data_IF_098205301973
#
_entry.id   IF_098205301973
#
_cell.length_a   1.000
_cell.length_b   1.000
_cell.length_c   1.000
_cell.angle_alpha   90.00
_cell.angle_beta   90.00
_cell.angle_gamma   90.00
#
_symmetry.space_group_name_H-M   'P 1'
#
loop_
_entity.id
_entity.type
_entity.pdbx_description
1 polymer ?
#
# COMPACT_ATOMS: atom_id res chain seq x y z
N UNK A 1 -31.94 0.00 12.84
CA UNK A 1 -30.76 -0.67 12.60
C UNK A 1 -29.35 0.73 12.01
N UNK A 2 -29.06 1.56 12.41
CA UNK A 2 -28.19 2.58 12.02
C UNK A 2 -27.33 1.90 11.29
N UNK A 3 -26.75 1.55 10.39
CA UNK A 3 -25.57 1.36 9.45
C UNK A 3 -24.83 2.00 9.72
N UNK A 4 -23.77 2.02 10.41
CA UNK A 4 -22.72 2.77 11.11
C UNK A 4 -21.60 2.57 9.78
N UNK A 5 -21.33 3.69 8.71
CA UNK A 5 -20.25 3.80 7.58
C UNK A 5 -19.01 3.42 8.29
N UNK A 6 -18.42 2.47 8.50
CA UNK A 6 -16.93 2.36 9.05
C UNK A 6 -16.31 3.35 8.16
N UNK A 7 -15.48 3.96 8.79
CA UNK A 7 -14.71 5.50 8.10
C UNK A 7 -13.33 4.24 8.09
N UNK A 8 -12.88 4.49 7.63
CA UNK A 8 -11.28 3.98 7.04
C UNK A 8 -10.73 5.16 7.49
N UNK A 9 -9.49 4.79 7.88
CA UNK A 9 -7.93 5.98 7.98
C UNK A 9 -8.16 6.81 6.37
N UNK A 10 -7.31 7.31 6.54
CA UNK A 10 -6.88 8.44 5.50
C UNK A 10 -6.00 8.73 4.94
N UNK A 11 -5.04 8.44 4.33
CA UNK A 11 -3.36 8.90 3.98
C UNK A 11 -4.09 10.11 2.60
N UNK A 12 -2.67 11.36 2.01
CA UNK A 12 -2.52 11.88 1.31
C UNK A 12 -1.41 10.94 0.23
N UNK A 13 -1.84 11.39 -1.38
CA UNK A 13 -0.36 11.15 -2.07
C UNK A 13 0.41 12.49 -2.19
N UNK A 14 1.42 12.77 -2.02
CA UNK A 14 2.03 14.19 -2.45
C UNK A 14 2.57 13.78 -3.76
N UNK A 15 2.04 14.67 -4.68
CA UNK A 15 3.16 14.41 -6.11
C UNK A 15 3.27 16.35 -6.67
N UNK A 16 3.61 16.97 -7.70
CA UNK A 16 3.90 17.21 -8.51
C UNK A 16 2.41 18.07 -8.74
N UNK A 17 1.15 17.53 -8.39
CA UNK A 17 -0.57 18.41 -8.52
C UNK A 17 -0.68 18.48 -7.02
N UNK A 18 0.05 18.45 -5.99
CA UNK A 18 -0.03 18.69 -4.97
C UNK A 18 0.72 20.63 -4.66
N UNK A 19 -0.55 20.96 -3.73
CA UNK A 19 0.13 22.54 -3.49
C UNK A 19 1.29 22.33 -2.59
N UNK A 20 2.01 22.96 -3.18
CA UNK A 20 3.37 23.26 -2.38
C UNK A 20 3.31 24.64 -1.16
N UNK A 21 1.92 24.46 -0.34
CA UNK A 21 1.79 25.40 1.19
C UNK A 21 1.48 24.65 2.41
N UNK A 22 2.45 24.99 3.16
CA UNK A 22 2.60 25.13 4.56
C UNK A 22 0.80 24.54 5.25
N UNK A 23 -0.04 26.21 4.56
CA UNK A 23 -1.74 25.88 4.77
C UNK A 23 -2.30 24.41 4.28
N UNK A 24 -1.76 23.54 3.26
CA UNK A 24 -1.83 22.71 3.09
C UNK A 24 -1.96 21.49 3.44
N UNK A 25 -0.86 21.44 4.09
CA UNK A 25 -0.57 19.69 4.89
C UNK A 25 -0.98 20.53 6.34
N UNK A 26 -1.57 21.35 6.61
CA UNK A 26 -2.23 21.81 7.73
C UNK A 26 -3.57 21.62 8.17
N UNK A 27 -4.23 22.02 6.86
CA UNK A 27 -5.46 21.22 6.38
C UNK A 27 -6.21 19.67 6.71
N UNK A 28 -4.99 19.42 6.22
CA UNK A 28 -5.25 17.75 6.00
C UNK A 28 -5.12 16.86 7.15
N UNK A 29 -4.15 17.31 8.33
CA UNK A 29 -4.18 17.13 9.48
C UNK A 29 -5.29 17.61 10.67
N UNK A 30 -5.88 18.88 10.40
CA UNK A 30 -7.26 19.57 10.86
C UNK A 30 -8.72 18.01 9.85
N UNK A 31 -8.11 17.69 8.95
CA UNK A 31 -9.65 17.34 8.38
C UNK A 31 -9.18 15.38 8.74
N UNK A 32 -8.26 14.82 9.09
CA UNK A 32 -7.79 13.80 10.07
C UNK A 32 -7.13 12.77 9.14
N UNK A 33 -6.14 13.53 8.05
CA UNK A 33 -5.23 12.91 7.66
C UNK A 33 -3.97 13.52 8.27
N UNK A 34 -3.55 12.36 8.78
CA UNK A 34 -2.02 12.65 9.57
C UNK A 34 -1.23 11.83 8.86
N UNK A 35 -1.02 11.36 8.17
CA UNK A 35 -0.20 10.11 6.99
C UNK A 35 -0.34 11.05 5.49
N UNK A 36 1.08 11.12 5.01
CA UNK A 36 1.64 11.20 3.44
C UNK A 36 2.44 10.45 2.83
N UNK A 37 1.86 10.16 1.58
CA UNK A 37 2.94 9.44 1.09
C UNK A 37 3.27 10.07 -0.11
N UNK A 38 4.68 10.01 -0.07
CA UNK A 38 5.45 11.30 -1.00
C UNK A 38 6.70 10.87 -2.43
N UNK A 39 5.71 11.46 -3.16
CA UNK A 39 6.46 10.78 -4.78
C UNK A 39 8.22 11.05 -4.80
N UNK A 40 8.79 10.43 -4.78
CA UNK A 40 10.01 10.77 -4.81
C UNK A 40 10.87 10.56 -6.08
N UNK A 41 10.20 9.43 -6.88
CA UNK A 41 10.52 9.13 -8.55
C UNK A 41 9.66 8.79 -8.80
N UNK A 42 9.65 9.28 -10.32
CA UNK A 42 9.00 8.79 -11.74
C UNK A 42 9.98 9.11 -12.53
N UNK A 43 9.98 7.95 -13.47
CA UNK A 43 10.41 6.91 -14.89
C UNK A 43 10.74 8.27 -15.91
N UNK A 44 12.05 8.35 -16.39
CA UNK A 44 12.04 9.43 -16.79
C UNK A 44 12.66 10.81 -15.94
N UNK A 45 12.71 10.98 -15.05
CA UNK A 45 13.52 11.86 -14.42
C UNK A 45 14.38 11.31 -13.30
N UNK A 46 15.95 11.98 -13.77
CA UNK A 46 16.89 12.14 -12.77
C UNK A 46 16.70 13.07 -11.42
N UNK A 47 15.65 13.82 -11.66
CA UNK A 47 15.88 14.35 -10.40
C UNK A 47 13.87 15.01 -10.06
N UNK A 48 13.60 14.68 -9.10
CA UNK A 48 11.95 15.09 -9.15
C UNK A 48 12.22 15.94 -7.81
N UNK A 49 11.94 17.10 -7.86
CA UNK A 49 11.88 18.13 -7.43
C UNK A 49 11.00 18.52 -6.63
N UNK A 50 9.82 17.80 -6.38
CA UNK A 50 8.74 18.25 -5.53
C UNK A 50 8.74 17.28 -4.03
N UNK A 51 9.97 15.87 -4.42
CA UNK A 51 10.60 15.56 -3.08
C UNK A 51 10.80 15.81 -2.19
N UNK A 52 11.98 16.77 -2.27
CA UNK A 52 12.16 17.58 -1.21
C UNK A 52 11.28 18.39 -0.80
N UNK A 53 10.07 18.67 -1.66
CA UNK A 53 9.80 19.98 -1.24
C UNK A 53 8.22 19.94 0.12
N UNK A 54 7.43 18.74 -0.34
CA UNK A 54 5.95 17.81 0.19
C UNK A 54 6.83 17.19 1.24
N UNK A 55 8.24 16.19 0.98
CA UNK A 55 8.82 15.75 2.16
C UNK A 55 8.95 17.01 3.69
N UNK A 56 9.62 17.97 3.43
CA UNK A 56 9.74 18.90 4.19
C UNK A 56 8.21 19.53 5.01
N UNK A 57 7.67 19.82 3.89
CA UNK A 57 6.34 20.56 4.27
C UNK A 57 5.73 19.32 4.96
N UNK A 58 5.05 17.84 4.60
CA UNK A 58 4.60 17.33 5.14
C UNK A 58 5.31 16.93 7.03
N UNK A 59 6.43 17.02 6.85
CA UNK A 59 7.10 16.64 8.41
C UNK A 59 6.95 17.65 9.02
N UNK A 60 6.95 18.93 8.88
CA UNK A 60 6.82 19.90 9.20
C UNK A 60 5.46 20.21 9.79
N UNK A 61 4.46 19.73 9.51
CA UNK A 61 2.94 20.01 10.11
C UNK A 61 2.72 18.79 10.43
N UNK A 62 3.74 17.98 11.32
CA UNK A 62 3.82 16.44 11.93
C UNK A 62 2.66 15.66 11.42
N UNK A 63 3.30 14.87 9.77
CA UNK A 63 2.68 14.02 9.51
C UNK A 63 3.53 13.07 9.29
N UNK A 64 2.78 11.91 9.74
CA UNK A 64 3.75 10.57 9.14
C UNK A 64 4.30 10.52 8.05
N UNK A 65 5.10 9.99 7.32
CA UNK A 65 5.61 10.47 6.09
C UNK A 65 5.75 9.08 5.60
N UNK A 66 5.32 8.37 4.78
CA UNK A 66 5.69 7.19 3.41
C UNK A 66 5.96 7.73 1.66
N UNK A 67 6.56 6.32 0.79
CA UNK A 67 7.33 6.85 0.07
C UNK A 67 6.33 6.27 -1.41
N UNK A 68 6.39 6.84 -2.29
CA UNK A 68 5.94 6.28 -3.54
C UNK A 68 6.82 6.54 -4.70
N UNK A 69 7.15 5.67 -5.67
CA UNK A 69 7.84 5.63 -6.81
C UNK A 69 6.68 5.40 -8.13
N UNK A 70 6.86 6.09 -9.04
CA UNK A 70 5.64 5.55 -10.25
C UNK A 70 6.74 5.32 -11.73
N UNK A 71 6.61 3.80 -11.50
CA UNK A 71 7.64 3.07 -13.14
C UNK A 71 6.86 3.09 -13.95
N UNK A 72 7.40 3.25 -15.26
CA UNK A 72 6.68 2.64 -16.53
C UNK A 72 7.50 1.61 -17.08
N UNK A 73 7.82 0.46 -16.04
CA UNK A 73 9.01 -0.57 -16.06
C UNK A 73 9.93 -0.80 -17.38
N UNK A 74 10.31 0.33 -17.81
CA UNK A 74 11.52 0.28 -18.95
C UNK A 74 12.99 -0.20 -18.51
N UNK A 75 12.94 0.61 -17.60
CA UNK A 75 14.24 0.53 -16.88
C UNK A 75 13.81 0.21 -15.05
N UNK A 76 13.70 -0.89 -14.70
CA UNK A 76 13.59 -1.27 -13.16
C UNK A 76 14.48 -0.68 -12.02
N UNK A 77 15.71 -1.38 -12.77
CA UNK A 77 17.52 -0.90 -12.21
C UNK A 77 17.63 0.26 -12.00
N UNK A 78 17.37 1.72 -12.96
CA UNK A 78 17.63 2.99 -12.59
C UNK A 78 16.54 3.39 -11.68
N UNK A 79 15.32 3.21 -12.00
CA UNK A 79 14.38 3.42 -11.10
C UNK A 79 14.50 3.52 -9.76
N UNK A 80 14.47 1.92 -9.39
CA UNK A 80 15.14 1.50 -7.98
C UNK A 80 15.99 2.40 -7.44
N UNK A 81 17.29 2.45 -8.45
CA UNK A 81 18.90 3.14 -7.70
C UNK A 81 18.10 4.87 -7.99
N UNK A 82 17.63 5.55 -8.69
CA UNK A 82 17.04 6.99 -8.32
C UNK A 82 16.45 7.05 -7.27
N UNK A 83 15.56 6.31 -7.30
CA UNK A 83 14.51 6.13 -5.94
C UNK A 83 15.17 6.32 -4.68
N UNK A 84 15.70 5.09 -4.23
CA UNK A 84 16.73 5.05 -3.38
C UNK A 84 17.68 5.99 -2.74
N UNK A 85 18.14 6.42 -3.75
CA UNK A 85 19.58 7.74 -3.98
C UNK A 85 18.29 8.92 -3.14
N UNK A 86 17.34 9.23 -3.33
CA UNK A 86 16.58 10.23 -3.15
C UNK A 86 15.88 9.73 -1.67
N UNK A 87 15.43 8.56 -1.51
CA UNK A 87 14.82 8.29 -0.28
C UNK A 87 15.91 8.18 0.94
N UNK A 88 17.37 7.96 0.76
CA UNK A 88 18.28 7.94 1.71
C UNK A 88 18.89 9.93 1.91
N UNK A 89 18.70 10.35 0.91
CA UNK A 89 19.15 11.81 0.84
C UNK A 89 17.79 12.52 1.53
N UNK A 90 17.08 12.12 1.30
CA UNK A 90 16.06 12.44 2.18
C UNK A 90 15.54 11.76 3.73
N UNK A 91 16.47 10.89 4.09
CA UNK A 91 16.49 10.40 5.44
C UNK A 91 15.21 9.36 6.28
N UNK A 92 14.21 9.32 4.94
CA UNK A 92 13.55 8.08 5.44
C UNK A 92 14.06 6.91 6.00
N UNK A 93 13.57 5.96 6.57
CA UNK A 93 13.91 4.75 7.88
C UNK A 93 13.47 3.42 7.58
N UNK A 94 13.61 2.19 8.20
CA UNK A 94 13.43 1.27 7.97
C UNK A 94 11.88 1.07 8.26
N UNK A 95 11.18 1.56 8.67
CA UNK A 95 9.57 1.49 8.81
C UNK A 95 8.69 2.14 7.38
N UNK A 96 9.77 3.45 6.91
CA UNK A 96 8.78 3.87 5.35
C UNK A 96 8.34 2.73 4.88
N UNK A 97 6.93 3.13 4.48
CA UNK A 97 6.27 2.29 3.66
C UNK A 97 6.42 2.84 2.07
N UNK A 98 6.93 1.90 0.78
CA UNK A 98 7.04 2.20 -0.06
C UNK A 98 6.05 2.10 -1.14
N UNK A 99 5.20 2.27 -2.03
CA UNK A 99 4.78 2.36 -3.04
C UNK A 99 5.14 1.87 -4.12
N UNK A 100 5.07 0.91 -5.49
CA UNK A 100 5.30 1.12 -6.57
C UNK A 100 4.44 0.65 -7.46
N UNK A 101 4.11 2.36 -8.35
CA UNK A 101 3.51 2.46 -8.61
C UNK A 101 3.90 2.02 -10.35
N UNK A 102 2.98 1.25 -10.68
CA UNK A 102 2.98 0.50 -12.16
C UNK A 102 2.18 1.97 -12.96
N UNK A 103 2.74 2.08 -14.47
CA UNK A 103 2.62 2.98 -14.95
C UNK A 103 2.78 2.71 -16.27
N UNK A 104 2.82 0.78 -16.41
CA UNK A 104 3.70 0.33 -18.05
C UNK A 104 2.31 0.98 -18.88
N UNK A 105 3.00 0.87 -20.36
CA UNK A 105 2.24 0.78 -21.10
C UNK A 105 2.18 -0.26 -21.65
N UNK A 106 0.88 -1.33 -22.68
CA UNK A 106 0.59 -2.41 -23.59
C UNK A 106 1.94 -2.56 -24.68
N UNK A 107 2.83 -1.59 -24.38
CA UNK A 107 4.05 -2.28 -25.18
C UNK A 107 5.07 -2.78 -24.95
N UNK A 108 4.74 -2.36 -23.33
CA UNK A 108 6.35 -3.37 -22.44
C UNK A 108 6.29 -4.68 -22.13
N UNK A 109 7.33 -5.51 -22.57
CA UNK A 109 7.24 -7.02 -22.30
C UNK A 109 7.43 -7.09 -21.56
N UNK A 110 6.92 -8.69 -20.40
CA UNK A 110 7.40 -9.51 -19.50
C UNK A 110 7.23 -8.52 -18.36
N UNK A 111 6.09 -8.22 -18.24
CA UNK A 111 5.50 -6.45 -16.87
C UNK A 111 5.46 -7.44 -16.27
N UNK A 112 5.49 -8.20 -15.86
CA UNK A 112 4.90 -9.31 -14.08
C UNK A 112 6.62 -9.83 -13.66
N UNK A 113 7.19 -9.75 -14.87
CA UNK A 113 8.82 -10.50 -14.29
C UNK A 113 9.42 -8.94 -13.66
N UNK A 114 9.31 -7.72 -14.62
CA UNK A 114 9.96 -6.65 -14.07
C UNK A 114 9.24 -5.76 -12.72
N UNK A 115 8.12 -6.08 -12.48
CA UNK A 115 7.05 -5.52 -11.30
C UNK A 115 8.31 -6.55 -10.12
N UNK A 116 8.35 -7.87 -10.05
CA UNK A 116 9.04 -8.88 -9.42
C UNK A 116 10.38 -8.54 -9.07
N UNK A 117 11.26 -7.63 -10.59
CA UNK A 117 12.43 -7.85 -10.40
C UNK A 117 12.50 -5.68 -9.54
N UNK A 118 11.77 -5.14 -9.63
CA UNK A 118 11.22 -4.32 -8.55
C UNK A 118 11.33 -4.32 -7.75
N UNK A 119 10.24 -5.08 -6.90
CA UNK A 119 10.26 -5.81 -5.71
C UNK A 119 11.46 -6.24 -5.18
N UNK A 120 12.34 -6.99 -5.96
CA UNK A 120 13.40 -8.11 -5.26
C UNK A 120 14.44 -7.10 -5.44
N UNK A 121 14.58 -5.81 -6.14
CA UNK A 121 15.83 -4.85 -5.97
C UNK A 121 15.24 -4.10 -4.55
N UNK A 122 13.83 -3.56 -4.27
CA UNK A 122 13.92 -2.87 -3.00
C UNK A 122 13.80 -3.73 -1.95
N UNK A 123 13.75 -4.91 -1.77
CA UNK A 123 14.24 -5.71 -0.86
C UNK A 123 15.22 -5.99 -0.44
N UNK A 124 16.28 -5.57 -1.60
CA UNK A 124 17.65 -5.65 -0.99
C UNK A 124 18.22 -4.60 -0.27
N UNK A 125 17.67 -3.53 -0.03
CA UNK A 125 17.85 -2.24 0.46
C UNK A 125 16.49 -1.68 1.52
N UNK A 126 15.56 -2.73 1.58
CA UNK A 126 14.26 -2.47 2.76
C UNK A 126 13.31 -3.91 3.27
N UNK A 127 12.74 -3.64 3.97
CA UNK A 127 12.02 -4.43 4.56
C UNK A 127 10.67 -4.84 3.31
N UNK A 128 10.27 -6.17 2.95
CA UNK A 128 9.67 -6.30 1.97
C UNK A 128 8.30 -6.41 2.48
N UNK A 129 8.00 -6.28 3.62
CA UNK A 129 6.78 -6.06 4.31
C UNK A 129 5.72 -4.51 3.71
N UNK A 130 7.30 -3.74 4.38
CA UNK A 130 7.33 -2.29 3.71
C UNK A 130 6.88 -1.77 2.15
N UNK A 131 6.88 -3.26 1.43
CA UNK A 131 6.59 -2.69 -0.04
C UNK A 131 5.05 -3.13 -0.48
N UNK A 132 4.40 -2.28 -1.16
CA UNK A 132 3.37 -1.87 -1.77
C UNK A 132 2.88 -1.91 -3.16
N UNK A 133 2.04 -2.11 -3.71
CA UNK A 133 2.04 -2.41 -5.37
C UNK A 133 0.88 -1.43 -5.73
N UNK A 134 0.90 -0.82 -6.49
CA UNK A 134 -0.24 0.25 -7.20
C UNK A 134 -0.30 0.22 -8.24
N UNK A 135 -1.87 -0.16 -8.62
CA UNK A 135 -2.41 -0.89 -10.48
C UNK A 135 -3.68 0.35 -10.39
N UNK A 136 -3.40 0.87 -11.73
CA UNK A 136 -4.70 2.04 -11.55
C UNK A 136 -5.76 0.33 -12.23
N UNK A 137 -7.33 0.77 -11.66
CA UNK A 137 -8.14 -0.37 -11.87
C UNK A 137 -8.66 -0.44 -13.58
N UNK A 138 -8.45 0.31 -14.30
CA UNK A 138 -8.77 0.12 -15.84
C UNK A 138 -7.70 -0.41 -16.05
N UNK A 139 -6.60 -0.28 -15.61
CA UNK A 139 -5.13 -1.34 -16.68
C UNK A 139 -5.57 -3.09 -16.00
N UNK A 140 -5.94 -3.04 -14.64
CA UNK A 140 -6.58 -4.67 -14.38
C UNK A 140 -7.62 -5.17 -15.11
N UNK A 141 -8.90 -3.93 -15.55
CA UNK A 141 -10.06 -4.39 -16.11
C UNK A 141 -9.69 -4.50 -17.62
N UNK A 142 -8.60 -4.22 -18.24
CA UNK A 142 -8.21 -4.20 -19.63
C UNK A 142 -7.11 -5.61 -20.03
N UNK A 143 -7.04 -6.36 -18.57
CA UNK A 143 -6.06 -6.80 -18.39
C UNK A 143 -4.11 -7.37 -18.83
N UNK A 144 -4.59 -5.87 -18.90
CA UNK A 144 -2.91 -5.42 -19.00
C UNK A 144 -1.70 -6.22 -18.05
N UNK A 145 -1.72 -6.75 -16.88
CA UNK A 145 -1.45 -6.87 -15.54
C UNK A 145 -2.79 -8.70 -14.89
N UNK A 146 -1.65 -9.78 -14.63
CA UNK A 146 -1.91 -11.16 -13.92
C UNK A 146 -1.82 -10.52 -12.48
N UNK A 147 -3.33 -10.09 -11.61
CA UNK A 147 -2.79 -10.12 -10.29
C UNK A 147 -1.99 -11.49 -9.61
N UNK A 148 -2.73 -12.65 -10.57
CA UNK A 148 -2.35 -14.61 -10.02
C UNK A 148 -0.81 -14.27 -10.38
N UNK A 149 -0.01 -13.36 -10.77
CA UNK A 149 1.39 -13.67 -11.04
C UNK A 149 2.45 -12.77 -9.90
N UNK A 150 1.43 -11.60 -9.27
CA UNK A 150 2.09 -10.90 -8.54
C UNK A 150 2.15 -11.55 -7.33
N UNK A 151 3.27 -10.94 -6.66
CA UNK A 151 3.85 -11.74 -5.24
C UNK A 151 3.12 -11.63 -3.96
N UNK A 152 2.37 -12.78 -3.69
CA UNK A 152 1.44 -12.50 -2.34
C UNK A 152 2.31 -11.95 -0.97
N UNK A 153 1.03 -11.69 -0.14
CA UNK A 153 2.18 -10.92 1.13
C UNK A 153 2.40 -9.74 0.89
N UNK A 154 1.98 -8.57 0.20
CA UNK A 154 1.87 -6.78 -0.46
C UNK A 154 1.00 -6.66 -0.34
N UNK A 155 0.97 -5.27 0.06
CA UNK A 155 -0.56 -4.28 0.02
C UNK A 155 -0.63 -4.27 -1.24
N UNK A 156 -1.90 -4.20 -1.79
CA UNK A 156 -2.36 -3.97 -2.98
C UNK A 156 -2.95 -2.71 -2.75
N UNK A 157 -2.61 -1.27 -3.69
CA UNK A 157 -3.23 -0.34 -4.05
C UNK A 157 -4.33 -0.31 -5.15
N UNK A 158 -4.88 0.04 -5.21
CA UNK A 158 -5.65 0.25 -6.52
C UNK A 158 -6.17 1.77 -6.70
N UNK A 159 -5.80 2.13 -7.69
CA UNK A 159 -6.02 3.86 -8.14
C UNK A 159 -7.50 3.77 -9.37
N UNK A 160 -8.78 4.46 -8.24
CA UNK A 160 -9.42 4.44 -9.10
C UNK A 160 -10.43 5.78 -8.92
N UNK A 161 -10.13 6.52 -9.13
CA UNK A 161 -10.09 8.14 -8.82
C UNK A 161 -11.46 8.29 -8.95
N UNK A 162 -12.27 8.36 -9.62
CA UNK A 162 -13.67 8.16 -10.18
C UNK A 162 -14.80 7.29 -9.82
N UNK A 163 -14.44 6.06 -8.71
CA UNK A 163 -15.07 4.69 -8.42
C UNK A 163 -15.64 5.61 -7.07
N UNK A 164 -16.44 4.34 -7.07
CA UNK A 164 -17.27 4.67 -5.10
C UNK A 164 -16.50 3.43 -4.26
N UNK A 165 -15.37 3.07 -4.96
CA UNK A 165 -14.35 1.93 -3.96
C UNK A 165 -13.46 1.80 -5.07
N UNK A 166 -12.22 0.92 -4.05
CA UNK A 166 -10.91 0.28 -4.98
C UNK A 166 -11.71 -0.67 -6.54
N UNK A 167 -12.64 -0.98 -5.66
CA UNK A 167 -13.62 -1.69 -7.28
C UNK A 167 -12.83 -3.21 -7.56
N UNK A 168 -11.80 -4.09 -6.65
CA UNK A 168 -10.92 -5.26 -6.46
C UNK A 168 -11.06 -5.26 -4.84
N UNK A 169 -11.68 -6.51 -4.63
CA UNK A 169 -11.93 -7.37 -3.88
C UNK A 169 -10.97 -7.25 -2.99
N UNK A 170 -9.48 -7.87 -3.31
CA UNK A 170 -8.57 -7.84 -2.33
C UNK A 170 -7.75 -7.08 -2.02
N UNK A 171 -7.99 -5.56 -2.74
CA UNK A 171 -7.41 -4.14 -2.32
C UNK A 171 -7.19 -3.55 -1.08
N UNK A 172 -6.29 -3.38 -0.50
CA UNK A 172 -5.82 -3.27 0.66
C UNK A 172 -5.69 -1.88 0.90
N UNK A 173 -5.54 -0.96 -0.27
CA UNK A 173 -5.74 0.76 -0.12
C UNK A 173 -6.69 1.35 -1.33
N UNK A 174 -7.27 2.49 -1.18
CA UNK A 174 -7.98 2.95 -2.69
C UNK A 174 -8.25 4.15 -2.79
N UNK A 175 -6.93 4.33 -3.62
CA UNK A 175 -6.70 5.54 -4.07
C UNK A 175 -7.68 6.41 -4.98
N UNK A 176 -8.26 7.56 -4.44
CA UNK A 176 -9.06 8.43 -5.30
C UNK A 176 -9.06 9.74 -4.90
N UNK A 177 -9.34 10.51 -6.14
CA UNK A 177 -9.80 11.99 -5.99
C UNK A 177 -10.80 13.14 -5.46
N UNK A 178 -10.31 13.61 -4.98
CA UNK A 178 -11.12 14.73 -4.48
C UNK A 178 -10.67 16.11 -4.41
N UNK A 179 -11.80 17.34 -4.83
CA UNK A 179 -11.36 18.28 -4.14
C UNK A 179 -11.68 18.87 -3.23
N UNK A 180 -10.06 19.53 -2.31
CA UNK A 180 -10.02 19.73 -1.22
C UNK A 180 -9.52 20.99 -1.34
N UNK A 181 -9.98 22.05 -0.35
CA UNK A 181 -9.26 23.42 -0.76
C UNK A 181 -9.07 24.05 -1.28
N UNK A 182 -10.33 23.76 -2.92
CA UNK A 182 -10.58 24.57 -4.33
C UNK A 182 -9.46 24.11 -4.70
N UNK A 183 -8.04 22.58 -4.44
CA UNK A 183 -7.79 22.22 -5.44
C UNK A 183 -7.68 20.40 -5.28
N UNK A 184 -7.47 19.86 -6.67
CA UNK A 184 -7.69 18.92 -6.45
C UNK A 184 -6.60 17.70 -6.24
N UNK A 185 -6.94 16.60 -5.21
CA UNK A 185 -6.12 16.04 -4.47
C UNK A 185 -6.10 14.41 -4.93
N UNK A 186 -5.11 13.82 -4.51
CA UNK A 186 -5.29 12.40 -4.50
C UNK A 186 -4.69 11.88 -3.05
N UNK A 187 -6.08 10.90 -2.73
CA UNK A 187 -5.95 10.69 -1.01
C UNK A 187 -6.51 9.15 -1.39
N UNK A 188 -5.96 8.61 -0.41
CA UNK A 188 -6.05 6.91 0.03
C UNK A 188 -7.06 6.79 1.70
N UNK A 189 -8.13 5.35 1.30
CA UNK A 189 -8.48 4.89 1.85
C UNK A 189 -7.32 3.88 2.18
N UNK A 190 -7.25 3.95 3.47
CA UNK A 190 -6.07 2.47 3.97
C UNK A 190 -7.55 1.46 4.96
N UNK A 191 -7.83 0.57 3.95
CA UNK A 191 -8.82 -0.28 4.65
C UNK A 191 -8.09 -0.84 5.45
N UNK A 192 -7.31 -1.53 6.11
CA UNK A 192 -6.57 -2.25 7.17
C UNK A 192 -5.57 -1.54 7.92
N UNK A 193 -5.26 -0.02 7.73
CA UNK A 193 -4.25 0.58 8.48
C UNK A 193 -2.95 -0.13 8.06
N UNK A 194 -2.71 -0.04 6.99
CA UNK A 194 -1.42 -0.50 6.12
C UNK A 194 -0.32 0.69 6.35
N UNK A 195 -0.74 1.86 6.25
CA UNK A 195 0.02 3.22 6.25
C UNK A 195 -0.13 3.88 7.56
N UNK A 196 -1.29 3.57 7.89
CA UNK A 196 -1.74 4.48 8.84
C UNK A 196 -2.02 3.71 10.42
N UNK A 197 -1.69 2.97 10.31
CA UNK A 197 -1.45 1.48 12.09
C UNK A 197 -0.52 1.41 11.75
N UNK A 198 0.46 1.75 13.58
CA UNK A 198 1.16 1.30 13.86
C UNK A 198 1.43 -0.09 14.47
N UNK A 199 0.23 -0.75 15.25
CA UNK A 199 0.06 -2.01 15.02
C UNK A 199 0.48 -3.25 14.07
N UNK A 200 0.60 -2.32 12.36
CA UNK A 200 1.02 -3.63 11.74
C UNK A 200 0.36 -4.58 11.07
N UNK A 201 -1.09 -4.23 10.51
CA UNK A 201 -1.70 -5.19 10.08
C UNK A 201 -1.54 -5.23 8.50
N UNK A 202 -0.36 -6.02 8.55
CA UNK A 202 -0.44 -6.48 7.17
C UNK A 202 -1.74 -7.62 6.56
N UNK A 203 -2.72 -7.22 6.44
CA UNK A 203 -3.45 -8.27 5.67
C UNK A 203 -3.66 -8.04 3.76
N UNK A 204 -2.30 -9.38 3.63
CA UNK A 204 -2.72 -9.27 1.92
C UNK A 204 -3.90 -10.27 1.64
N UNK A 205 -5.15 -9.68 1.04
CA UNK A 205 -5.39 -9.99 0.05
C UNK A 205 -6.68 -11.75 0.52
N UNK A 206 -7.80 -11.17 0.74
CA UNK A 206 -8.81 -11.73 1.32
C UNK A 206 -8.64 -11.95 2.99
N UNK A 207 -9.64 -11.27 3.80
CA UNK A 207 -10.09 -11.86 5.02
C UNK A 207 -11.07 -12.95 4.57
N UNK A 208 -10.30 -14.15 4.48
CA UNK A 208 -11.60 -15.11 4.24
C UNK A 208 -11.76 -15.80 5.53
N UNK A 209 -12.88 -15.15 6.01
CA UNK A 209 -13.52 -15.47 7.50
C UNK A 209 -13.29 -17.41 7.23
N UNK A 210 -12.47 -17.81 7.76
CA UNK A 210 -12.40 -19.53 8.39
C UNK A 210 -13.00 -19.73 9.29
N UNK A 211 -14.40 -20.52 9.38
CA UNK A 211 -15.22 -21.04 10.02
C UNK A 211 -14.65 -22.14 10.81
N UNK A 212 -13.65 -22.52 11.64
CA UNK A 212 -13.28 -23.84 12.25
C UNK A 212 -14.08 -24.65 12.29
N UNK A 213 -13.55 -26.24 11.96
CA UNK A 213 -14.51 -27.32 11.69
C UNK A 213 -14.00 -28.12 12.96
N UNK A 214 -14.75 -29.06 13.43
CA UNK A 214 -14.57 -30.21 14.71
C UNK A 214 -12.92 -30.62 14.52
N UNK A 215 -12.64 -30.78 15.33
CA UNK A 215 -10.91 -31.20 15.20
C UNK A 215 -9.78 -30.38 14.77
N UNK A 216 -10.00 -29.49 14.41
CA UNK A 216 -9.21 -28.56 13.81
C UNK A 216 -8.08 -27.55 15.23
N UNK A 217 -6.98 -27.31 14.81
CA UNK A 217 -6.00 -26.35 15.35
C UNK A 217 -5.87 -25.64 14.77
N UNK A 218 -4.40 -25.00 15.48
CA UNK A 218 -4.09 -23.52 15.16
C UNK A 218 -2.78 -24.18 13.48
N UNK A 219 -2.48 -25.62 13.80
CA UNK A 219 -1.61 -25.87 13.02
C UNK A 219 -2.22 -26.61 12.12
N UNK A 220 -3.39 -27.50 12.06
CA UNK A 220 -3.71 -27.84 11.12
C UNK A 220 -4.37 -27.12 10.18
N UNK A 221 -4.78 -25.59 10.49
CA UNK A 221 -5.71 -24.77 9.60
C UNK A 221 -4.46 -23.97 9.11
N UNK A 222 -3.42 -24.05 9.73
CA UNK A 222 -2.13 -23.32 8.77
C UNK A 222 -1.66 -23.99 7.67
N UNK A 223 -1.25 -25.51 8.27
CA UNK A 223 -1.19 -26.64 7.00
C UNK A 223 -2.24 -26.51 5.54
N UNK A 224 -3.63 -26.50 6.12
CA UNK A 224 -4.78 -26.73 5.18
C UNK A 224 -4.70 -25.16 4.54
N UNK A 225 -4.14 -24.06 4.96
CA UNK A 225 -4.28 -23.03 4.02
C UNK A 225 -3.33 -22.58 3.31
N UNK A 226 -1.83 -23.04 3.92
CA UNK A 226 -0.85 -22.67 3.22
C UNK A 226 -0.43 -21.49 4.10
N UNK A 227 -0.70 -21.03 5.05
CA UNK A 227 -0.34 -20.03 5.88
C UNK A 227 0.87 -20.60 6.65
N UNK A 228 2.11 -19.97 7.13
CA UNK A 228 2.71 -20.00 8.45
C UNK A 228 1.97 -19.74 9.68
N UNK A 229 2.18 -20.86 10.63
CA UNK A 229 1.76 -20.92 11.91
C UNK A 229 1.75 -19.69 12.27
N UNK A 230 3.20 -18.66 12.79
CA UNK A 230 3.32 -17.81 13.21
C UNK A 230 2.50 -16.48 12.79
N UNK A 231 1.94 -16.53 11.22
CA UNK A 231 1.18 -15.37 10.61
C UNK A 231 -0.09 -15.58 10.82
N UNK A 232 -0.46 -16.44 10.86
CA UNK A 232 -1.70 -17.40 11.29
C UNK A 232 -2.12 -17.36 12.88
N UNK A 233 -1.32 -16.98 13.78
CA UNK A 233 -1.82 -16.66 15.15
C UNK A 233 -1.61 -15.33 15.53
N UNK A 234 -0.50 -14.43 14.91
CA UNK A 234 -0.20 -13.23 14.87
C UNK A 234 -1.78 -12.53 14.21
N UNK A 235 -2.42 -13.08 12.99
CA UNK A 235 -3.64 -12.69 12.18
C UNK A 235 -4.61 -12.73 13.33
N UNK A 236 -4.92 -13.41 13.86
CA UNK A 236 -5.65 -13.85 15.35
C UNK A 236 -5.72 -13.67 16.44
N UNK A 237 -4.65 -12.37 16.17
CA UNK A 237 -4.22 -12.01 18.10
C UNK A 237 -4.13 -13.40 19.00
N UNK A 238 -3.56 -14.27 18.60
CA UNK A 238 -3.79 -15.60 18.90
C UNK A 238 -2.23 -16.16 19.44
N UNK A 239 -1.97 -16.88 20.32
CA UNK A 239 -0.60 -17.39 20.84
C UNK A 239 -0.91 -18.58 21.12
N UNK A 240 0.41 -19.58 20.51
CA UNK A 240 0.23 -20.94 20.00
C UNK A 240 -0.31 -21.98 21.18
N UNK A 241 -0.34 -21.81 22.43
CA UNK A 241 -0.73 -22.06 23.19
C UNK A 241 -2.16 -22.33 23.31
N UNK A 242 -3.07 -21.54 22.89
CA UNK A 242 -4.79 -20.88 22.51
C UNK A 242 -5.23 -22.02 21.67
N UNK A 243 -6.40 -22.22 22.18
CA UNK A 243 -6.97 -23.59 21.09
C UNK A 243 -8.30 -22.65 20.34
N UNK A 244 -8.44 -23.06 19.03
CA UNK A 244 -9.70 -22.94 18.15
C UNK A 244 -11.23 -23.49 18.58
N UNK A 245 -12.23 -23.33 18.35
CA UNK A 245 -13.15 -24.12 19.01
C UNK A 245 -13.75 -24.36 17.50
N UNK A 246 -14.31 -24.78 17.41
CA UNK A 246 -15.71 -25.46 16.08
C UNK A 246 -16.47 -24.49 15.89
N UNK A 247 -16.74 -23.98 14.77
CA UNK A 247 -17.84 -22.55 15.08
C UNK A 247 -17.07 -21.49 15.18
N UNK A 248 -15.93 -21.36 15.68
CA UNK A 248 -15.37 -19.69 15.88
C UNK A 248 -14.85 -19.12 14.20
N UNK A 249 -14.71 -18.57 14.09
CA UNK A 249 -14.36 -17.37 12.90
C UNK A 249 -12.70 -17.26 13.21
N UNK A 250 -12.11 -17.68 12.07
CA UNK A 250 -10.38 -17.48 12.19
C UNK A 250 -10.23 -16.73 10.68
N UNK A 251 -9.50 -15.68 10.94
CA UNK A 251 -8.76 -14.77 9.42
C UNK A 251 -7.88 -15.91 8.89
N UNK A 252 -7.99 -16.05 7.92
CA UNK A 252 -6.78 -16.57 6.90
C UNK A 252 -6.38 -15.81 5.85
N UNK A 253 -5.25 -15.71 5.53
CA UNK A 253 -4.33 -14.97 4.14
C UNK A 253 -3.99 -15.58 3.44
#
# INVERSE_FOLDING_TARGET
>A
MTSTSQSYPRLAFCSAITPADPAHYLNLRKAGIDTASICLHVSGFEYYKFATIHTQLARKADLVTHTFMITDLLDPFADVTTFFKRFNQLGYDSNAKITVWVNGDKYVADRESKIIEIIDLIAKCHNRENIDLAFFKRDIDDKLYDLSKMPQMINLTIINCEGTGAGIDIAGTWIYTMDFCNEVQVLGYDYYGYYTDDAGYQLSLVDTDYVVQEGDTWYSISRRHGIPLNDLLALNRAIETERVFAGQVVRIA
#
